data_IF_012267178040
#
_entry.id   IF_012267178040
#
_cell.length_a   1.000
_cell.length_b   1.000
_cell.length_c   1.000
_cell.angle_alpha   90.00
_cell.angle_beta   90.00
_cell.angle_gamma   90.00
#
_symmetry.space_group_name_H-M   'P 1'
#
loop_
_entity.id
_entity.type
_entity.pdbx_description
1 polymer ?
#
# COMPACT_ATOMS: atom_id res chain seq x y z
N UNK A 1 4.13 18.08 -17.51
CA UNK A 1 3.91 17.31 -16.07
C UNK A 1 5.41 17.03 -15.70
N UNK A 2 6.16 17.82 -14.85
CA UNK A 2 7.71 17.99 -14.54
C UNK A 2 7.98 16.63 -14.03
N UNK A 3 8.87 16.04 -14.58
CA UNK A 3 9.65 14.73 -14.21
C UNK A 3 9.94 14.11 -12.50
N UNK A 4 9.88 15.61 -11.66
CA UNK A 4 9.58 15.04 -10.48
C UNK A 4 7.80 14.31 -9.96
N UNK A 5 7.16 14.41 -10.50
CA UNK A 5 5.30 14.08 -10.62
C UNK A 5 5.90 12.78 -10.73
N UNK A 6 6.59 12.28 -11.97
CA UNK A 6 6.31 11.00 -12.66
C UNK A 6 7.12 9.99 -11.08
N UNK A 7 7.78 10.12 -10.45
CA UNK A 7 8.71 9.27 -9.41
C UNK A 7 7.58 9.45 -7.92
N UNK A 8 7.02 9.98 -7.74
CA UNK A 8 5.71 10.29 -6.45
C UNK A 8 5.01 8.34 -6.95
N UNK A 9 5.24 7.77 -5.34
CA UNK A 9 4.68 6.75 -5.68
C UNK A 9 2.65 7.05 -5.28
N UNK A 10 1.95 6.81 -6.05
CA UNK A 10 0.75 6.56 -6.53
C UNK A 10 0.25 5.05 -6.18
N UNK A 11 0.57 3.84 -6.72
CA UNK A 11 0.27 2.61 -6.83
C UNK A 11 -0.73 2.35 -5.61
N UNK A 12 -0.21 3.04 -4.27
CA UNK A 12 -0.79 2.22 -3.25
C UNK A 12 -1.85 3.31 -2.60
N UNK A 13 -1.70 4.34 -3.31
CA UNK A 13 -2.14 5.51 -2.61
C UNK A 13 -3.06 6.41 -3.54
N UNK A 14 -3.54 5.56 -4.81
CA UNK A 14 -4.57 6.17 -5.87
C UNK A 14 -5.76 4.82 -6.10
N UNK A 15 -6.77 5.39 -6.99
CA UNK A 15 -7.53 4.90 -7.63
C UNK A 15 -7.89 5.07 -8.70
N UNK A 16 -7.80 4.15 -9.71
CA UNK A 16 -7.23 5.05 -11.15
C UNK A 16 -8.20 4.07 -12.09
N UNK A 17 -8.71 4.55 -12.97
CA UNK A 17 -9.69 4.37 -13.75
C UNK A 17 -8.83 4.24 -15.58
N UNK A 18 -9.01 3.36 -16.14
CA UNK A 18 -8.37 3.08 -17.56
C UNK A 18 -7.10 3.59 -18.19
N UNK A 19 -6.24 3.02 -16.96
CA UNK A 19 -4.89 3.31 -16.96
C UNK A 19 -4.29 2.74 -18.19
N UNK A 20 -3.80 3.20 -18.68
CA UNK A 20 -2.51 2.67 -19.99
C UNK A 20 -1.31 1.55 -20.03
N UNK A 21 -1.90 0.96 -20.15
CA UNK A 21 -1.00 -0.71 -19.73
C UNK A 21 -0.84 -0.97 -18.62
N UNK A 22 -1.47 -0.64 -17.28
CA UNK A 22 -1.53 -0.71 -16.07
C UNK A 22 -0.86 -2.44 -15.81
N UNK A 23 -1.42 -3.09 -16.02
CA UNK A 23 -1.20 -4.75 -15.87
C UNK A 23 0.25 -5.10 -15.89
N UNK A 24 0.72 -4.10 -16.74
CA UNK A 24 2.10 -4.74 -17.68
C UNK A 24 3.48 -3.67 -17.11
N UNK A 25 2.64 -2.69 -16.78
CA UNK A 25 3.48 -1.51 -15.64
C UNK A 25 3.69 -1.53 -14.68
N UNK A 26 4.22 -2.34 -13.95
CA UNK A 26 4.77 -2.56 -12.78
C UNK A 26 5.53 -1.59 -12.27
N UNK A 27 5.47 -1.02 -10.66
CA UNK A 27 6.66 0.20 -10.32
C UNK A 27 7.83 -1.23 -9.94
N UNK A 28 9.06 -0.35 -10.08
CA UNK A 28 10.03 -0.58 -9.50
C UNK A 28 9.55 -1.32 -7.84
N UNK A 29 9.69 -2.39 -7.47
CA UNK A 29 9.54 -3.17 -6.71
C UNK A 29 8.03 -3.51 -6.30
N UNK A 30 7.36 -3.05 -7.39
CA UNK A 30 6.30 -3.57 -6.96
C UNK A 30 5.93 -4.98 -7.94
N UNK A 31 5.25 -6.21 -7.25
CA UNK A 31 5.37 -7.75 -7.88
C UNK A 31 4.13 -8.01 -7.88
N UNK A 32 3.95 -8.92 -8.60
CA UNK A 32 2.07 -9.32 -8.66
C UNK A 32 2.48 -10.82 -7.60
N UNK A 33 1.64 -10.72 -6.84
CA UNK A 33 1.62 -12.15 -5.75
C UNK A 33 0.63 -13.08 -6.28
N UNK A 34 -0.36 -12.36 -6.79
CA UNK A 34 -1.51 -13.74 -7.18
C UNK A 34 -2.11 -12.99 -8.39
N UNK A 35 -2.70 -14.11 -8.88
CA UNK A 35 -3.87 -13.47 -10.35
C UNK A 35 -5.18 -14.45 -10.32
N UNK A 36 -6.36 -14.03 -10.10
CA UNK A 36 -7.96 -14.71 -10.32
C UNK A 36 -8.19 -14.36 -11.51
N UNK A 37 -8.79 -15.23 -12.38
CA UNK A 37 -9.13 -15.44 -13.45
C UNK A 37 -10.38 -15.77 -13.94
N UNK A 38 -11.36 -15.34 -14.66
CA UNK A 38 -12.52 -15.64 -14.84
C UNK A 38 -13.11 -14.20 -14.27
N UNK A 39 -12.88 -13.03 -13.75
CA UNK A 39 -13.34 -11.91 -12.77
C UNK A 39 -14.35 -10.80 -13.77
N UNK A 40 -15.28 -10.55 -13.76
CA UNK A 40 -15.85 -9.50 -14.06
C UNK A 40 -16.01 -7.94 -13.12
N UNK A 41 -15.87 -6.95 -13.52
CA UNK A 41 -16.48 -5.79 -13.21
C UNK A 41 -17.65 -5.86 -13.36
N UNK A 42 -18.59 -5.84 -12.30
CA UNK A 42 -20.21 -5.95 -12.40
C UNK A 42 -21.30 -4.25 -12.20
N UNK A 43 -19.98 -3.81 -11.42
CA UNK A 43 -20.65 -2.14 -11.45
C UNK A 43 -20.04 -1.24 -13.00
N UNK A 44 -18.97 -1.24 -13.26
CA UNK A 44 -18.69 -0.16 -14.42
C UNK A 44 -18.35 -0.98 -15.58
N UNK A 45 -18.06 -2.61 -15.91
CA UNK A 45 -18.63 -3.21 -16.88
C UNK A 45 -18.97 -4.85 -17.19
N UNK A 46 -20.09 -4.66 -16.53
CA UNK A 46 -21.01 -5.85 -16.29
C UNK A 46 -20.97 -6.40 -17.80
N UNK A 47 -20.76 -8.00 -17.42
CA UNK A 47 -20.66 -8.88 -18.75
C UNK A 47 -19.42 -8.83 -19.82
N UNK A 48 -18.32 -8.42 -19.24
CA UNK A 48 -16.83 -8.05 -19.87
C UNK A 48 -16.21 -9.01 -18.79
N UNK A 49 -15.04 -9.84 -19.51
CA UNK A 49 -14.72 -11.21 -18.64
C UNK A 49 -13.11 -10.53 -18.71
N UNK A 50 -12.69 -10.00 -17.14
CA UNK A 50 -11.51 -9.64 -17.12
C UNK A 50 -10.44 -10.70 -15.80
N UNK A 51 -9.38 -10.33 -15.70
CA UNK A 51 -8.44 -10.84 -14.27
C UNK A 51 -8.10 -9.51 -13.66
N UNK A 52 -7.88 -10.20 -12.32
CA UNK A 52 -7.88 -9.80 -11.19
C UNK A 52 -6.33 -10.10 -10.45
N UNK A 53 -5.62 -9.01 -10.56
CA UNK A 53 -4.12 -8.87 -10.35
C UNK A 53 -4.10 -8.32 -8.97
N UNK A 54 -3.59 -8.89 -7.81
CA UNK A 54 -3.24 -9.26 -6.55
C UNK A 54 -1.64 -8.58 -6.51
N UNK A 55 -1.22 -7.11 -6.25
CA UNK A 55 0.46 -6.88 -5.92
C UNK A 55 0.49 -6.70 -4.63
N UNK A 56 2.02 -6.48 -4.30
CA UNK A 56 1.72 -5.85 -3.10
C UNK A 56 1.28 -4.56 -2.38
N UNK A 57 1.06 -3.53 -3.92
CA UNK A 57 1.01 -2.50 -3.35
C UNK A 57 -0.81 -2.06 -3.81
N UNK A 58 -1.05 -2.86 -4.45
CA UNK A 58 -3.08 -2.34 -5.27
C UNK A 58 -3.29 -3.69 -5.62
N UNK A 59 -4.83 -3.73 -5.89
CA UNK A 59 -5.12 -4.73 -6.60
C UNK A 59 -5.47 -4.07 -8.09
N UNK A 60 -5.53 -4.38 -9.57
CA UNK A 60 -5.52 -4.40 -10.77
C UNK A 60 -6.65 -5.18 -11.64
N UNK A 61 -8.03 -4.58 -11.78
CA UNK A 61 -8.59 -5.24 -12.92
C UNK A 61 -8.52 -5.01 -14.12
N UNK A 62 -8.03 -6.02 -15.15
CA UNK A 62 -8.54 -5.64 -16.52
C UNK A 62 -9.40 -6.07 -16.95
N UNK A 63 -9.96 -5.90 -18.36
CA UNK A 63 -11.05 -6.59 -19.37
C UNK A 63 -10.18 -7.26 -20.51
N UNK A 64 -10.32 -8.37 -20.76
CA UNK A 64 -9.61 -9.20 -21.85
C UNK A 64 -10.71 -8.93 -22.64
N UNK A 65 -12.17 -8.66 -23.43
CA UNK A 65 -12.23 -7.94 -24.50
C UNK A 65 -12.06 -6.15 -24.99
N UNK A 66 -11.83 -5.77 -23.88
CA UNK A 66 -11.24 -4.20 -23.90
C UNK A 66 -9.86 -3.76 -23.48
N UNK A 67 -9.01 -3.75 -24.13
CA UNK A 67 -7.94 -2.94 -24.04
C UNK A 67 -7.96 -2.03 -22.89
N UNK A 68 -8.65 -1.11 -22.96
CA UNK A 68 -8.76 0.02 -22.48
C UNK A 68 -9.73 0.13 -21.04
N UNK A 69 -10.32 -0.53 -21.16
CA UNK A 69 -11.09 -1.10 -19.35
C UNK A 69 -10.34 -1.62 -18.25
N UNK A 70 -9.87 -0.99 -17.56
CA UNK A 70 -9.01 -0.97 -16.31
C UNK A 70 -9.38 -0.29 -15.32
N UNK A 71 -9.18 -1.25 -13.80
CA UNK A 71 -9.16 -0.34 -12.58
C UNK A 71 -8.05 -0.48 -12.00
N UNK A 72 -7.46 0.51 -11.32
CA UNK A 72 -6.53 0.19 -9.85
C UNK A 72 -6.61 0.89 -8.68
N UNK A 73 -6.70 -0.01 -7.70
CA UNK A 73 -7.33 0.72 -6.64
C UNK A 73 -5.96 0.24 -5.55
N UNK A 74 -5.23 1.11 -5.33
CA UNK A 74 -4.31 1.10 -4.06
C UNK A 74 -4.60 0.84 -2.66
N UNK A 75 -4.02 -0.19 -2.28
CA UNK A 75 -4.00 -0.79 -0.40
C UNK A 75 -4.48 0.17 0.60
N UNK A 76 -3.54 1.37 0.40
CA UNK A 76 -3.91 2.60 1.11
C UNK A 76 -5.23 3.17 0.91
N UNK A 77 -6.05 2.86 -0.03
CA UNK A 77 -7.24 3.48 -0.18
C UNK A 77 -8.80 2.50 0.39
N UNK A 78 -8.31 1.70 0.54
CA UNK A 78 -9.46 -0.13 1.13
C UNK A 78 -9.75 0.74 2.29
N UNK A 79 -11.38 1.01 2.63
CA UNK A 79 -11.84 1.24 3.41
C UNK A 79 -12.47 -0.09 4.60
N UNK A 80 -13.09 -1.03 3.44
CA UNK A 80 -13.47 -2.28 3.84
C UNK A 80 -13.88 -3.18 2.97
N UNK A 81 -13.44 -4.27 3.12
CA UNK A 81 -13.54 -6.07 2.15
C UNK A 81 -13.87 -6.56 2.77
N UNK A 82 -15.06 -7.26 1.56
CA UNK A 82 -15.48 -8.78 1.93
C UNK A 82 -16.23 -9.59 0.49
N UNK A 83 -16.24 -10.69 1.02
CA UNK A 83 -16.85 -11.53 0.04
C UNK A 83 -18.32 -11.50 0.00
N UNK A 84 -18.79 -11.35 -1.15
CA UNK A 84 -20.72 -11.63 -0.98
C UNK A 84 -20.82 -12.54 -1.99
N UNK A 85 -22.59 -13.54 -1.70
CA UNK A 85 -22.93 -14.18 -3.02
C UNK A 85 -23.95 -13.38 -3.53
N UNK A 86 -23.47 -13.28 -4.96
CA UNK A 86 -24.57 -12.20 -5.90
C UNK A 86 -24.93 -13.70 -6.95
N UNK A 87 -25.97 -13.10 -7.24
CA UNK A 87 -26.60 -13.67 -8.71
C UNK A 87 -25.69 -13.76 -9.98
N UNK A 88 -24.67 -14.63 -10.76
CA UNK A 88 -24.08 -14.20 -12.19
C UNK A 88 -25.49 -14.37 -12.90
N UNK A 89 -24.90 -13.69 -14.55
CA UNK A 89 -25.53 -13.61 -15.48
C UNK A 89 -26.61 -14.62 -15.81
N UNK A 90 -25.94 -15.88 -15.87
CA UNK A 90 -26.54 -16.81 -15.54
C UNK A 90 -27.33 -17.79 -14.87
N UNK A 91 -27.98 -17.24 -13.86
CA UNK A 91 -29.06 -17.10 -13.22
C UNK A 91 -28.51 -17.87 -11.66
N UNK A 92 -27.38 -18.33 -11.28
CA UNK A 92 -26.92 -19.38 -10.15
C UNK A 92 -25.91 -18.03 -9.36
N UNK A 93 -26.35 -18.31 -8.20
CA UNK A 93 -25.39 -17.70 -6.86
C UNK A 93 -23.67 -18.34 -7.30
N UNK A 94 -22.82 -16.74 -7.28
CA UNK A 94 -21.47 -16.68 -7.55
C UNK A 94 -20.91 -15.93 -6.38
N UNK A 95 -19.47 -16.32 -6.10
CA UNK A 95 -18.82 -15.45 -5.04
C UNK A 95 -18.18 -14.10 -6.11
N UNK A 96 -18.15 -13.03 -5.25
CA UNK A 96 -17.82 -11.47 -5.30
C UNK A 96 -17.03 -11.11 -4.09
N UNK A 97 -16.17 -10.31 -4.47
CA UNK A 97 -15.47 -9.43 -3.81
C UNK A 97 -15.91 -7.96 -3.86
N UNK A 98 -15.96 -7.33 -2.84
CA UNK A 98 -16.81 -6.12 -2.63
C UNK A 98 -15.57 -5.52 -1.92
N UNK A 99 -15.30 -4.19 -2.28
CA UNK A 99 -14.14 -3.00 -2.14
C UNK A 99 -15.08 -2.29 -1.84
N UNK A 100 -14.91 -1.23 -0.76
CA UNK A 100 -15.14 -0.10 -0.54
C UNK A 100 -13.73 0.96 -0.14
N UNK A 101 -13.78 1.46 -1.08
CA UNK A 101 -12.42 2.16 -1.12
C UNK A 101 -12.70 4.08 -0.79
N UNK A 102 -12.02 4.67 -0.24
CA UNK A 102 -12.04 6.29 -0.76
C UNK A 102 -10.88 7.15 -1.35
N UNK A 103 -11.80 7.52 -2.68
CA UNK A 103 -10.78 8.62 -3.19
C UNK A 103 -10.21 10.21 -2.35
N UNK A 104 -9.60 10.69 -2.93
CA UNK A 104 -9.50 12.10 -2.59
C UNK A 104 -11.20 12.90 -1.77
N UNK A 105 -11.88 13.11 -1.82
CA UNK A 105 -13.29 12.82 -1.78
C UNK A 105 -14.58 12.50 -1.94
N UNK A 106 -13.81 11.05 -2.68
CA UNK A 106 -15.15 10.48 -3.26
C UNK A 106 -15.05 9.02 -2.46
N UNK A 107 -16.57 8.37 -2.09
CA UNK A 107 -16.33 7.09 -1.94
C UNK A 107 -17.28 6.48 -3.19
N UNK A 108 -15.82 4.98 -3.69
CA UNK A 108 -16.27 4.38 -4.78
C UNK A 108 -16.61 2.64 -4.48
N UNK A 109 -17.27 2.24 -4.63
CA UNK A 109 -17.71 0.24 -4.57
C UNK A 109 -17.42 -0.11 -5.80
N UNK A 110 -16.82 -1.52 -5.44
CA UNK A 110 -16.18 -2.14 -6.32
C UNK A 110 -16.67 -3.80 -6.04
N UNK A 111 -17.05 -3.66 -7.48
CA UNK A 111 -17.58 -5.79 -7.21
C UNK A 111 -17.39 -6.15 -7.93
N UNK A 112 -16.69 -7.15 -7.94
CA UNK A 112 -15.69 -8.55 -8.99
C UNK A 112 -16.45 -9.80 -8.82
N UNK A 113 -17.29 -10.03 -9.34
CA UNK A 113 -17.57 -11.02 -9.39
C UNK A 113 -17.06 -12.52 -10.50
N UNK A 114 -16.69 -13.77 -9.78
CA UNK A 114 -16.47 -14.84 -10.66
C UNK A 114 -17.59 -15.51 -11.35
N UNK A 115 -17.58 -15.24 -12.79
CA UNK A 115 -17.82 -15.90 -13.94
C UNK A 115 -17.48 -17.45 -14.92
N UNK A 116 -16.61 -17.69 -13.85
CA UNK A 116 -15.86 -19.05 -14.32
C UNK A 116 -16.97 -20.14 -14.87
N UNK A 117 -18.45 -20.30 -14.31
CA UNK A 117 -19.22 -21.02 -14.49
C UNK A 117 -18.19 -22.07 -13.76
N UNK A 118 -17.67 -22.52 -13.40
CA UNK A 118 -17.06 -23.88 -12.76
C UNK A 118 -17.83 -23.92 -10.51
N UNK A 119 -18.43 -24.76 -10.79
CA UNK A 119 -19.09 -25.09 -10.17
C UNK A 119 -18.18 -25.81 -8.68
N UNK A 120 -17.02 -26.20 -9.01
CA UNK A 120 -15.76 -26.55 -7.81
C UNK A 120 -15.11 -25.32 -7.40
N UNK A 121 -15.09 -24.10 -7.74
CA UNK A 121 -14.82 -22.59 -7.14
C UNK A 121 -16.30 -22.13 -6.57
N UNK A 122 -17.09 -22.51 -6.90
CA UNK A 122 -18.68 -22.03 -5.94
C UNK A 122 -18.24 -21.57 -4.16
N UNK A 123 -17.86 -22.75 -4.04
CA UNK A 123 -17.54 -23.01 -2.33
C UNK A 123 -15.89 -22.57 -2.04
N UNK A 124 -14.71 -22.71 -3.27
CA UNK A 124 -13.97 -22.36 -2.54
C UNK A 124 -13.96 -20.91 -2.22
N UNK A 125 -12.83 -20.13 -1.36
CA UNK A 125 -12.49 -18.80 -0.90
C UNK A 125 -11.60 -18.62 -1.99
N UNK A 126 -11.86 -18.55 -2.98
CA UNK A 126 -11.11 -17.83 -4.21
C UNK A 126 -10.65 -16.18 -4.63
N UNK A 127 -11.35 -15.23 -3.26
CA UNK A 127 -10.53 -13.95 -3.27
C UNK A 127 -10.05 -14.19 -1.78
N UNK A 128 -9.52 -15.28 -0.95
CA UNK A 128 -8.93 -15.21 0.32
C UNK A 128 -7.08 -14.50 0.42
N UNK A 129 -6.50 -14.89 -0.61
CA UNK A 129 -5.24 -14.13 -1.32
C UNK A 129 -5.26 -12.50 -1.32
N UNK A 130 -6.03 -12.40 -1.55
CA UNK A 130 -6.39 -10.37 -1.87
C UNK A 130 -6.57 -10.27 -0.32
N UNK A 131 -7.06 -10.67 0.77
CA UNK A 131 -7.53 -10.12 1.88
C UNK A 131 -5.49 -10.83 2.67
N UNK A 132 -5.43 -11.70 2.20
CA UNK A 132 -4.06 -11.99 3.40
C UNK A 132 -2.77 -10.97 2.66
N UNK A 133 -2.52 -10.28 1.52
CA UNK A 133 -1.90 -9.63 0.62
C UNK A 133 -2.18 -8.06 1.18
N UNK A 134 -3.36 -7.98 1.64
CA UNK A 134 -4.04 -6.94 2.22
C UNK A 134 -3.61 -6.34 3.57
N UNK A 135 -3.88 -7.69 4.34
CA UNK A 135 -3.62 -7.33 5.87
C UNK A 135 -1.78 -7.72 5.99
N UNK A 136 -1.29 -7.70 5.00
CA UNK A 136 0.33 -8.39 4.90
C UNK A 136 0.62 -6.45 4.76
N UNK A 137 0.02 -5.96 3.53
CA UNK A 137 0.57 -4.74 3.28
C UNK A 137 0.42 -3.29 4.52
N UNK A 138 -1.16 -3.87 5.50
CA UNK A 138 -1.28 -3.28 6.51
C UNK A 138 -0.20 -3.05 7.53
N UNK A 139 0.07 -4.40 7.94
CA UNK A 139 0.80 -4.70 9.31
C UNK A 139 2.82 -4.33 8.84
N UNK A 140 3.00 -3.88 7.33
CA UNK A 140 3.98 -3.70 6.85
C UNK A 140 4.35 -2.00 6.96
N UNK A 141 3.18 -0.94 7.42
CA UNK A 141 3.30 0.21 7.21
C UNK A 141 4.56 1.00 7.47
N UNK A 142 5.60 1.04 8.53
CA UNK A 142 6.98 1.26 8.71
C UNK A 142 7.59 0.97 7.50
N UNK A 143 7.58 0.57 6.93
CA UNK A 143 9.03 0.49 5.21
C UNK A 143 8.28 1.36 4.51
N UNK A 144 7.20 2.45 4.79
CA UNK A 144 6.74 3.19 3.56
C UNK A 144 5.94 4.54 4.40
N UNK A 145 5.25 4.71 5.47
CA UNK A 145 4.99 5.47 6.38
C UNK A 145 5.50 6.29 7.60
N UNK A 146 5.86 7.40 7.38
CA UNK A 146 5.99 8.01 8.52
C UNK A 146 5.48 7.97 9.85
N UNK A 147 6.10 7.25 10.86
CA UNK A 147 5.26 7.23 12.48
C UNK A 147 6.13 8.48 13.13
N UNK A 148 5.05 9.30 13.75
CA UNK A 148 5.02 9.89 15.37
C UNK A 148 4.85 9.20 16.23
N UNK A 149 5.95 9.03 17.59
CA UNK A 149 5.49 8.32 18.70
C UNK A 149 5.00 6.97 18.42
N UNK A 150 5.85 5.83 17.55
CA UNK A 150 5.38 4.66 17.51
C UNK A 150 5.92 3.99 18.43
N UNK A 151 5.08 2.87 19.01
CA UNK A 151 6.06 1.42 19.91
C UNK A 151 7.09 1.12 19.41
N UNK A 152 8.45 1.88 18.56
CA UNK A 152 9.58 0.99 17.48
C UNK A 152 10.47 0.99 18.98
N UNK A 153 10.44 1.48 20.00
CA UNK A 153 12.15 1.33 20.92
C UNK A 153 11.32 0.27 22.02
N UNK A 154 12.29 -0.63 22.38
CA UNK A 154 12.17 -1.58 23.90
C UNK A 154 13.58 -1.62 24.46
N UNK A 155 13.42 -1.40 25.68
CA UNK A 155 14.64 -1.66 26.60
C UNK A 155 15.93 -0.90 25.75
N UNK A 156 15.54 0.62 25.40
CA UNK A 156 16.35 1.30 24.81
C UNK A 156 17.40 0.91 23.59
N UNK A 157 16.83 0.35 22.81
CA UNK A 157 17.15 -0.65 21.44
C UNK A 157 15.78 -0.50 20.60
N UNK A 158 15.86 0.29 19.26
CA UNK A 158 15.32 -0.06 18.13
C UNK A 158 14.68 -1.57 18.06
N UNK A 159 13.31 -1.49 17.28
CA UNK A 159 12.54 -3.29 17.08
C UNK A 159 12.96 -2.82 15.67
N UNK A 160 13.61 -3.95 15.40
CA UNK A 160 13.99 -3.98 14.26
C UNK A 160 12.71 -4.77 13.01
N UNK A 161 12.61 -4.53 12.40
CA UNK A 161 11.87 -5.10 11.07
C UNK A 161 12.25 -6.03 10.25
N UNK A 162 11.71 -7.48 9.59
CA UNK A 162 12.19 -8.25 8.90
C UNK A 162 12.74 -7.46 7.84
N UNK A 163 14.15 -8.23 7.46
CA UNK A 163 14.90 -7.72 6.30
C UNK A 163 15.70 -6.12 6.61
N UNK A 164 14.77 -5.48 7.99
CA UNK A 164 15.98 -4.36 8.35
C UNK A 164 16.85 -4.48 8.87
N UNK A 165 18.45 -3.52 8.20
CA UNK A 165 19.49 -3.83 9.07
C UNK A 165 20.21 -2.28 9.49
N UNK A 166 20.37 -2.07 10.53
CA UNK A 166 21.37 -0.90 11.53
C UNK A 166 22.45 -0.73 10.57
N UNK A 167 22.83 0.63 9.25
CA UNK A 167 23.66 0.62 9.24
C UNK A 167 24.74 1.50 10.23
N UNK A 168 23.88 2.11 10.99
CA UNK A 168 24.98 3.18 12.15
C UNK A 168 23.48 3.19 12.91
N UNK A 169 24.50 3.85 14.16
CA UNK A 169 23.67 3.93 15.36
C UNK A 169 24.87 5.72 16.22
N UNK A 170 24.06 6.70 16.25
CA UNK A 170 24.72 7.71 16.67
C UNK A 170 23.87 8.10 18.01
N UNK A 171 24.51 7.99 19.20
CA UNK A 171 24.20 9.02 20.11
C UNK A 171 24.45 10.32 20.10
N UNK A 172 23.45 11.42 21.21
CA UNK A 172 23.48 12.73 21.50
C UNK A 172 23.35 13.30 20.17
N UNK A 173 21.83 13.01 19.68
CA UNK A 173 21.87 13.77 18.06
C UNK A 173 20.67 14.63 18.54
N UNK A 174 20.58 15.50 18.93
CA UNK A 174 19.42 16.79 18.79
C UNK A 174 18.53 17.11 18.05
N UNK A 175 17.46 16.60 18.52
CA UNK A 175 16.19 16.78 17.67
C UNK A 175 15.70 18.50 18.08
N UNK A 176 15.93 19.41 16.58
CA UNK A 176 15.73 20.80 16.67
C UNK A 176 13.87 21.54 16.61
N UNK A 177 13.09 20.22 16.68
CA UNK A 177 11.82 20.61 16.37
C UNK A 177 11.25 21.34 17.41
N UNK A 178 11.72 21.58 19.14
CA UNK A 178 11.09 22.30 19.78
C UNK A 178 12.50 22.93 20.46
N UNK A 179 11.59 24.36 20.86
CA UNK A 179 12.47 25.59 20.97
C UNK A 179 13.63 25.56 22.92
N UNK A 180 13.67 24.48 22.67
CA UNK A 180 14.34 23.78 24.38
C UNK A 180 15.39 22.53 23.46
N UNK A 181 15.02 21.59 22.22
CA UNK A 181 15.76 20.82 21.96
C UNK A 181 15.24 19.49 22.64
N UNK A 182 15.65 18.47 22.06
CA UNK A 182 15.90 17.37 23.17
C UNK A 182 16.68 16.51 22.47
N UNK A 183 17.50 15.93 23.52
CA UNK A 183 18.96 15.01 23.35
C UNK A 183 18.48 13.30 23.04
N UNK A 184 18.75 12.69 22.27
CA UNK A 184 18.41 11.28 21.93
C UNK A 184 19.44 10.83 20.63
N UNK A 185 19.01 9.43 20.60
CA UNK A 185 19.58 8.35 19.77
C UNK A 185 19.39 8.95 18.31
N UNK A 186 20.09 8.37 16.86
CA UNK A 186 19.79 8.75 15.74
C UNK A 186 20.53 7.10 14.99
N UNK A 187 19.49 6.40 14.44
CA UNK A 187 19.71 5.03 14.00
C UNK A 187 19.38 4.85 12.59
N UNK A 188 20.43 4.60 11.51
CA UNK A 188 20.29 4.83 10.23
C UNK A 188 19.97 3.24 10.18
N UNK A 189 19.30 3.15 8.85
CA UNK A 189 19.00 2.07 8.42
C UNK A 189 18.78 1.21 7.30
N UNK A 190 18.93 0.53 6.58
CA UNK A 190 18.57 0.12 5.22
C UNK A 190 17.34 0.32 4.34
N UNK A 191 16.51 0.30 5.20
CA UNK A 191 14.88 0.78 5.39
C UNK A 191 14.48 2.42 5.58
N UNK A 192 14.71 2.85 6.79
CA UNK A 192 14.47 4.13 7.19
C UNK A 192 15.21 4.83 7.96
N UNK A 193 15.08 6.22 8.80
CA UNK A 193 16.03 6.63 9.85
C UNK A 193 14.96 6.58 10.93
N UNK A 194 15.98 6.48 11.92
CA UNK A 194 14.81 6.25 13.29
C UNK A 194 15.43 7.59 14.41
N UNK A 195 14.84 8.43 15.04
CA UNK A 195 15.24 8.75 16.12
C UNK A 195 14.20 9.40 17.34
N UNK A 196 15.08 8.63 18.74
CA UNK A 196 14.27 8.79 19.47
C UNK A 196 15.21 9.64 20.59
N UNK A 197 14.11 9.97 21.69
CA UNK A 197 14.81 10.98 22.84
C UNK A 197 15.33 9.66 23.92
N UNK A 198 16.09 10.04 24.48
CA UNK A 198 16.93 9.37 25.71
C UNK A 198 16.02 9.57 26.88
N UNK A 199 15.87 10.31 27.54
CA UNK A 199 14.96 10.52 28.25
C UNK A 199 13.48 10.10 28.05
N UNK A 200 12.97 9.71 26.99
CA UNK A 200 11.64 9.95 26.83
C UNK A 200 11.37 8.94 25.23
N UNK A 201 11.76 7.75 25.60
CA UNK A 201 11.25 6.88 24.23
C UNK A 201 10.47 7.00 23.07
N UNK A 202 9.10 7.26 24.32
CA UNK A 202 8.11 7.54 23.64
C UNK A 202 8.05 8.92 22.12
N UNK A 203 8.81 9.58 23.05
CA UNK A 203 9.07 10.75 21.78
C UNK A 203 9.86 10.43 20.74
N UNK A 204 9.41 10.22 19.94
CA UNK A 204 10.48 9.19 18.58
C UNK A 204 9.27 9.54 16.96
N UNK A 205 10.42 9.29 16.33
CA UNK A 205 10.28 9.09 14.76
C UNK A 205 10.87 8.19 13.90
N UNK A 206 10.03 7.89 13.18
CA UNK A 206 10.14 6.72 12.20
C UNK A 206 9.66 7.47 10.97
N UNK A 207 11.32 7.66 9.75
CA UNK A 207 11.13 8.52 8.52
C UNK A 207 11.42 6.88 7.38
N UNK A 208 11.21 6.70 6.66
CA UNK A 208 11.44 5.90 5.42
C UNK A 208 11.68 6.32 4.37
N UNK A 209 13.19 5.78 4.36
CA UNK A 209 13.51 6.46 2.96
C UNK A 209 12.45 7.00 1.55
N UNK A 210 11.18 6.25 1.54
CA UNK A 210 10.51 6.57 0.38
C UNK A 210 9.50 7.78 0.53
N UNK A 211 9.81 8.41 1.85
CA UNK A 211 8.90 9.94 2.72
C UNK A 211 10.09 11.02 2.63
N UNK A 212 11.20 10.49 1.92
CA UNK A 212 12.56 11.53 2.15
C UNK A 212 12.67 12.15 0.61
N UNK A 213 12.21 13.53 0.52
CA UNK A 213 12.58 14.23 -0.90
C UNK A 213 14.09 14.88 -1.09
N UNK A 214 14.55 15.21 0.05
CA UNK A 214 15.79 15.74 0.22
C UNK A 214 16.46 15.71 1.30
N UNK A 215 18.12 15.59 1.16
CA UNK A 215 18.65 15.36 2.41
C UNK A 215 19.76 16.89 2.28
N UNK A 216 19.46 17.63 3.23
CA UNK A 216 20.95 19.03 2.89
C UNK A 216 21.11 19.14 4.23
N UNK A 217 22.43 19.52 4.55
CA UNK A 217 23.17 20.36 5.90
C UNK A 217 22.71 21.68 5.49
N UNK A 218 21.78 22.29 6.01
CA UNK A 218 21.75 24.04 6.20
C UNK A 218 22.99 24.75 7.09
N UNK A 219 23.75 25.42 6.67
CA UNK A 219 24.79 25.88 7.06
C UNK A 219 24.53 27.09 6.93
N UNK A 220 23.54 27.47 8.20
CA UNK A 220 23.91 29.05 8.42
C UNK A 220 25.03 29.48 9.01
N UNK A 221 25.62 30.71 8.08
CA UNK A 221 26.75 30.95 8.14
C UNK A 221 26.51 32.05 8.71
N UNK A 222 26.99 32.31 10.61
CA UNK A 222 27.10 32.89 11.39
C UNK A 222 27.97 33.75 11.01
N UNK A 223 27.68 35.38 10.11
CA UNK A 223 28.65 36.36 9.89
C UNK A 223 29.66 37.09 11.28
#
# INVERSE_FOLDING_TARGET
MDSLSENLLWEDKEIRFDTPNVQNHLRRGEKVLDTIYHIEDTKGNAGDTGRLLATNLRVIWYSLSHKKYNLSIGYGRFVNTNTRSVVSKAGGPTQALYILATGSNTRFEFLFADISGDTARKDQPIFQSIFEIYHLYQRTYLYRDLKLRGAIILSGQLIIMPEEMVCNNVNGVWNLSSDQGNLGTFVVTNIRLVWFADANETFNISLPYLQISNVSVNLEITN
#
